data_IF_712856856172
#
_entry.id   IF_712856856172
#
_cell.length_a   1.000
_cell.length_b   1.000
_cell.length_c   1.000
_cell.angle_alpha   90.00
_cell.angle_beta   90.00
_cell.angle_gamma   90.00
#
_symmetry.space_group_name_H-M   'P 1'
#
loop_
_entity.id
_entity.type
_entity.pdbx_description
1 polymer ?
#
# COMPACT_ATOMS: atom_id res chain seq x y z
N UNK A 1 -50.88 -67.99 14.71
CA UNK A 1 -49.39 -67.47 15.13
C UNK A 1 -49.03 -66.00 14.80
N UNK A 2 -47.76 -65.25 15.83
CA UNK A 2 -47.39 -64.07 15.88
C UNK A 2 -46.74 -63.65 14.69
N UNK A 3 -47.80 -62.62 14.32
CA UNK A 3 -46.51 -61.62 13.75
C UNK A 3 -46.74 -59.85 14.02
N UNK A 4 -45.31 -59.26 14.28
CA UNK A 4 -45.88 -58.01 15.37
C UNK A 4 -45.36 -56.72 15.07
N UNK A 5 -45.61 -55.95 15.43
CA UNK A 5 -45.23 -54.57 15.02
C UNK A 5 -43.68 -53.62 14.38
N UNK A 6 -43.40 -53.24 13.68
CA UNK A 6 -43.20 -52.37 14.30
C UNK A 6 -42.96 -51.25 12.90
N UNK A 7 -43.37 -50.42 13.38
CA UNK A 7 -43.44 -48.66 12.17
C UNK A 7 -42.39 -47.76 12.66
N UNK A 8 -41.53 -47.97 11.86
CA UNK A 8 -40.59 -47.07 12.26
C UNK A 8 -40.33 -45.57 11.68
N UNK A 9 -41.16 -44.90 12.20
CA UNK A 9 -40.71 -43.06 11.99
C UNK A 9 -39.47 -43.00 12.20
N UNK A 10 -39.04 -43.17 11.23
CA UNK A 10 -37.79 -42.37 10.89
C UNK A 10 -38.06 -40.72 10.57
N UNK A 11 -38.19 -40.27 11.94
CA UNK A 11 -38.37 -38.65 11.86
C UNK A 11 -36.43 -38.22 11.21
N UNK A 12 -36.94 -37.95 9.71
CA UNK A 12 -35.01 -37.34 9.06
C UNK A 12 -35.27 -35.88 9.85
N UNK A 13 -34.50 -35.89 11.23
CA UNK A 13 -34.24 -34.40 11.71
C UNK A 13 -32.96 -33.86 11.36
N UNK A 14 -33.32 -33.53 9.75
CA UNK A 14 -32.25 -32.24 8.78
C UNK A 14 -32.42 -31.16 10.04
N UNK A 15 -31.59 -31.01 10.99
CA UNK A 15 -30.64 -29.89 11.54
C UNK A 15 -29.47 -29.58 10.61
N UNK A 16 -30.70 -28.16 10.11
CA UNK A 16 -29.91 -27.72 8.58
C UNK A 16 -28.78 -26.73 9.43
N UNK A 17 -27.46 -27.21 9.64
CA UNK A 17 -26.37 -27.03 10.33
C UNK A 17 -26.26 -25.44 9.49
N UNK A 18 -26.53 -23.86 10.18
CA UNK A 18 -26.58 -23.06 9.39
C UNK A 18 -24.43 -22.75 9.91
N UNK A 19 -24.28 -23.25 8.31
CA UNK A 19 -22.80 -23.11 8.39
C UNK A 19 -22.60 -21.07 8.81
N UNK A 20 -21.89 -21.64 10.17
CA UNK A 20 -21.71 -19.94 11.03
C UNK A 20 -20.18 -19.10 10.33
N UNK A 21 -20.92 -18.66 9.28
CA UNK A 21 -20.28 -17.41 8.88
C UNK A 21 -18.76 -16.74 9.62
N UNK A 22 -18.05 -16.86 9.72
CA UNK A 22 -16.87 -15.50 10.31
C UNK A 22 -17.14 -14.44 10.52
N UNK A 23 -17.46 -13.25 11.33
CA UNK A 23 -17.27 -12.06 10.77
C UNK A 23 -16.65 -11.63 10.05
N UNK A 24 -17.32 -10.45 9.05
CA UNK A 24 -15.92 -9.87 8.09
C UNK A 24 -15.13 -9.07 9.09
N UNK A 25 -13.75 -9.15 8.57
CA UNK A 25 -12.54 -8.15 9.03
C UNK A 25 -12.39 -6.74 8.16
N UNK A 26 -12.16 -5.88 9.55
CA UNK A 26 -11.70 -4.81 8.73
C UNK A 26 -10.20 -4.81 9.29
N UNK A 27 -9.61 -3.97 9.00
CA UNK A 27 -8.12 -3.22 9.07
C UNK A 27 -8.36 -2.00 9.26
N UNK A 28 -7.84 -0.88 9.76
CA UNK A 28 -7.60 -0.03 9.33
C UNK A 28 -6.26 1.00 9.92
N UNK A 29 -5.45 0.90 8.59
CA UNK A 29 -4.20 1.52 9.06
C UNK A 29 -4.11 3.35 9.49
N UNK A 30 -3.38 3.82 10.02
CA UNK A 30 -3.07 5.17 10.22
C UNK A 30 -1.48 5.71 9.37
N UNK A 31 -1.15 6.23 8.65
CA UNK A 31 -0.28 6.44 8.30
C UNK A 31 -0.03 7.81 8.30
N UNK A 32 1.36 8.04 8.01
CA UNK A 32 2.32 9.47 8.17
C UNK A 32 2.34 9.79 10.04
N UNK A 33 2.10 8.30 10.64
CA UNK A 33 2.60 9.07 12.31
C UNK A 33 4.23 9.74 12.44
N UNK A 34 4.20 9.99 13.26
CA UNK A 34 5.25 11.16 13.91
C UNK A 34 5.47 12.73 13.66
N UNK A 35 4.45 13.23 13.53
CA UNK A 35 4.50 14.64 12.74
C UNK A 35 2.92 15.42 13.24
N UNK A 36 2.04 14.92 13.99
CA UNK A 36 0.36 15.32 14.20
C UNK A 36 0.35 15.42 15.03
N UNK A 37 -0.43 16.48 15.88
CA UNK A 37 -0.89 16.83 17.01
C UNK A 37 -2.14 15.76 17.12
N UNK A 38 -3.08 15.13 16.15
CA UNK A 38 -3.58 14.26 16.42
C UNK A 38 -3.30 12.65 16.38
N UNK A 39 -1.71 12.43 16.56
CA UNK A 39 -1.17 11.36 16.82
C UNK A 39 -1.89 10.48 18.05
N UNK A 40 -1.10 11.75 19.04
CA UNK A 40 -1.53 10.75 20.39
C UNK A 40 -2.95 10.48 20.72
N UNK A 41 -3.82 11.23 19.88
CA UNK A 41 -5.39 11.21 20.23
C UNK A 41 -5.97 9.85 19.36
N UNK A 42 -5.47 9.64 18.19
CA UNK A 42 -5.68 8.50 17.25
C UNK A 42 -5.31 6.98 18.31
N UNK A 43 -4.16 7.14 18.44
CA UNK A 43 -3.49 6.17 19.47
C UNK A 43 -3.94 6.00 20.46
N UNK A 44 -4.65 6.40 21.09
CA UNK A 44 -5.53 6.36 22.46
C UNK A 44 -7.04 6.13 22.28
N UNK A 45 -7.42 5.64 20.85
CA UNK A 45 -8.79 5.58 20.79
C UNK A 45 -8.42 3.73 21.13
N UNK A 46 -10.17 3.59 21.55
CA UNK A 46 -10.33 2.45 22.69
C UNK A 46 -10.67 1.28 21.35
N UNK A 47 -9.98 0.94 20.24
CA UNK A 47 -10.32 0.59 19.17
C UNK A 47 -8.68 0.31 18.55
N UNK A 48 -8.73 -1.21 17.85
CA UNK A 48 -7.68 -1.88 17.24
C UNK A 48 -7.38 -1.12 16.03
N UNK A 49 -7.02 0.15 15.69
CA UNK A 49 -5.74 0.34 15.10
C UNK A 49 -4.91 -0.20 14.37
N UNK A 50 -4.36 0.02 13.73
CA UNK A 50 -2.32 -0.42 12.72
C UNK A 50 -2.10 1.05 12.83
N UNK A 51 -1.06 1.65 13.21
CA UNK A 51 -0.09 2.34 12.81
C UNK A 51 1.24 2.45 12.39
N UNK A 52 1.07 3.23 10.64
CA UNK A 52 2.26 2.60 10.02
C UNK A 52 3.09 4.63 10.81
N UNK A 53 4.38 4.29 11.24
CA UNK A 53 5.32 5.48 11.92
C UNK A 53 6.39 5.57 10.87
N UNK A 54 6.50 6.69 10.68
CA UNK A 54 7.85 7.43 9.31
C UNK A 54 9.09 7.63 10.16
N UNK A 55 9.99 6.93 9.60
CA UNK A 55 11.14 7.01 10.36
C UNK A 55 12.04 8.81 10.04
N UNK A 56 12.81 8.99 11.47
CA UNK A 56 13.22 9.96 11.25
C UNK A 56 12.50 11.21 11.52
N UNK A 57 11.67 11.11 12.01
CA UNK A 57 10.83 12.12 12.25
C UNK A 57 10.37 12.53 13.42
N UNK A 58 9.96 13.99 13.65
CA UNK A 58 10.09 14.30 15.32
C UNK A 58 9.68 14.13 16.31
N UNK A 59 8.34 13.18 16.42
CA UNK A 59 7.73 12.55 17.11
C UNK A 59 7.54 10.64 17.19
N UNK A 60 8.24 10.75 15.91
CA UNK A 60 8.16 8.83 15.59
C UNK A 60 8.67 7.69 16.52
N UNK A 61 9.80 8.09 16.94
CA UNK A 61 9.90 7.31 17.95
C UNK A 61 9.06 7.07 19.21
N UNK A 62 8.87 8.44 19.55
CA UNK A 62 7.71 8.80 20.53
C UNK A 62 6.23 8.06 20.54
N UNK A 63 5.79 8.12 19.32
CA UNK A 63 4.39 7.62 19.10
C UNK A 63 4.34 6.18 18.89
N UNK A 64 5.26 5.58 18.37
CA UNK A 64 5.79 4.00 18.43
C UNK A 64 5.86 2.96 19.55
N UNK A 65 6.50 3.88 20.49
CA UNK A 65 6.54 3.37 22.48
C UNK A 65 5.09 3.77 23.20
N UNK A 66 4.35 4.80 22.58
CA UNK A 66 3.13 5.14 23.11
C UNK A 66 1.80 4.07 22.21
N UNK A 67 2.25 3.99 20.99
CA UNK A 67 1.60 2.57 20.17
C UNK A 67 1.47 1.65 20.68
N UNK A 68 2.77 1.05 21.32
CA UNK A 68 3.12 -0.02 21.42
C UNK A 68 2.61 -0.38 22.88
N UNK A 69 2.82 0.63 23.91
CA UNK A 69 1.91 0.73 25.21
C UNK A 69 0.66 0.65 25.61
N UNK A 70 -0.12 1.09 24.32
CA UNK A 70 -1.68 1.04 23.80
C UNK A 70 -1.83 0.42 23.34
N UNK A 71 -1.04 -1.24 23.12
CA UNK A 71 -1.37 -2.38 22.58
C UNK A 71 -1.79 -2.38 21.20
N UNK A 72 -1.37 -1.39 20.45
CA UNK A 72 -1.68 -1.21 19.18
C UNK A 72 -0.38 -2.13 18.05
N UNK A 73 -0.91 -2.30 16.81
CA UNK A 73 -0.31 -2.89 15.87
C UNK A 73 1.04 -1.67 15.46
N UNK A 74 2.34 -1.62 15.19
CA UNK A 74 2.50 -0.72 14.86
C UNK A 74 3.92 -1.31 13.41
N UNK A 75 4.04 -0.50 12.15
CA UNK A 75 4.86 -0.96 11.01
C UNK A 75 5.56 0.15 10.47
N UNK A 76 6.84 0.20 9.85
CA UNK A 76 6.96 1.37 9.40
C UNK A 76 6.41 1.74 8.30
N UNK A 77 6.17 3.14 8.17
CA UNK A 77 5.76 3.63 7.10
C UNK A 77 7.62 3.99 6.15
N UNK A 78 7.20 3.41 5.37
CA UNK A 78 8.74 3.83 4.50
C UNK A 78 8.81 4.77 3.51
N UNK A 79 9.00 5.89 3.34
CA UNK A 79 9.14 6.74 2.28
C UNK A 79 9.82 6.37 0.86
N UNK A 80 9.11 5.88 -0.27
CA UNK A 80 9.90 5.30 -1.43
C UNK A 80 9.31 6.80 -2.77
N UNK A 81 10.14 6.88 -3.03
CA UNK A 81 10.30 7.88 -4.42
C UNK A 81 8.74 7.78 -5.25
N UNK A 82 8.65 9.13 -5.17
CA UNK A 82 7.29 8.92 -6.58
C UNK A 82 7.34 9.28 -8.09
N UNK A 83 7.09 9.49 -8.63
CA UNK A 83 6.95 10.33 -10.20
C UNK A 83 6.78 11.40 -10.29
N UNK A 84 6.27 12.50 -9.57
CA UNK A 84 5.83 13.79 -8.82
C UNK A 84 5.69 13.96 -7.33
N UNK A 85 5.99 15.38 -7.04
CA UNK A 85 6.37 16.18 -5.62
C UNK A 85 7.13 15.09 -4.79
N UNK A 86 8.68 14.66 -5.19
CA UNK A 86 9.72 14.27 -4.30
C UNK A 86 9.83 15.36 -3.32
N UNK A 87 9.77 16.69 -3.25
CA UNK A 87 9.28 17.59 -1.59
C UNK A 87 8.89 17.11 -0.46
N UNK A 88 8.04 16.27 -0.86
CA UNK A 88 6.83 15.16 0.29
C UNK A 88 7.76 14.47 0.56
N UNK A 89 8.90 13.73 0.08
CA UNK A 89 9.03 12.03 0.15
C UNK A 89 9.71 11.94 1.63
N UNK A 90 10.05 12.83 2.44
CA UNK A 90 10.69 12.67 3.89
C UNK A 90 11.98 12.08 3.49
N UNK A 91 12.84 11.89 4.95
CA UNK A 91 13.99 11.61 5.32
C UNK A 91 14.61 10.02 5.37
N UNK A 92 15.70 9.34 4.92
CA UNK A 92 15.81 8.16 5.21
C UNK A 92 15.61 7.53 3.23
N UNK A 93 14.50 8.12 2.81
CA UNK A 93 14.16 7.48 1.68
C UNK A 93 14.54 6.18 0.35
N UNK A 94 14.02 5.42 0.13
CA UNK A 94 14.11 4.44 -0.68
C UNK A 94 14.47 5.62 -2.64
N UNK A 95 15.14 5.11 -2.63
CA UNK A 95 15.21 6.32 -4.73
C UNK A 95 15.69 4.77 -5.83
N UNK A 96 15.14 5.66 -7.18
CA UNK A 96 15.30 4.64 -8.36
C UNK A 96 16.70 4.72 -8.36
N UNK A 97 17.90 5.56 -7.63
CA UNK A 97 19.22 5.65 -8.28
C UNK A 97 19.92 4.98 -7.57
N UNK A 98 19.50 4.48 -6.19
CA UNK A 98 20.14 3.45 -4.94
C UNK A 98 20.89 2.28 -5.39
N UNK A 99 22.10 1.51 -5.19
CA UNK A 99 22.15 0.42 -5.27
C UNK A 99 21.44 -0.59 -4.20
N UNK A 100 21.34 -2.04 -4.78
CA UNK A 100 21.33 -2.73 -3.63
C UNK A 100 21.42 -2.54 -1.89
N UNK A 101 22.70 -2.40 -2.28
CA UNK A 101 23.48 -2.51 -0.67
C UNK A 101 22.77 -0.76 0.02
N UNK A 102 22.49 0.18 -0.61
CA UNK A 102 22.27 1.54 -0.06
C UNK A 102 20.15 1.11 0.20
N UNK A 103 19.87 0.48 -0.85
CA UNK A 103 18.48 -0.07 -0.16
C UNK A 103 18.46 -0.36 0.96
N UNK A 104 18.98 -1.30 1.08
CA UNK A 104 19.31 -2.69 2.58
C UNK A 104 19.83 -1.59 3.33
N UNK A 105 20.64 -0.91 2.90
CA UNK A 105 21.37 0.05 4.62
C UNK A 105 20.01 1.18 4.82
N UNK A 106 19.05 1.83 4.19
CA UNK A 106 17.79 2.65 3.93
C UNK A 106 17.00 2.03 4.91
N UNK A 107 17.06 1.18 4.86
CA UNK A 107 16.04 -0.03 5.49
C UNK A 107 15.94 -0.21 6.50
N UNK A 108 17.73 -0.89 6.90
CA UNK A 108 18.05 -1.45 8.11
C UNK A 108 18.24 0.28 8.94
N UNK A 109 18.30 0.78 8.79
CA UNK A 109 18.26 2.43 9.36
C UNK A 109 16.78 2.59 10.03
N UNK A 110 15.99 2.69 8.75
CA UNK A 110 14.63 2.96 9.17
C UNK A 110 13.60 2.27 10.02
N UNK A 111 14.42 0.84 10.35
CA UNK A 111 13.60 0.11 11.16
C UNK A 111 14.25 0.19 12.78
N UNK A 112 15.65 0.79 12.52
CA UNK A 112 16.04 0.75 14.07
C UNK A 112 15.35 2.28 14.65
N UNK A 113 15.31 2.73 13.80
CA UNK A 113 13.84 3.94 14.01
C UNK A 113 12.71 3.53 14.84
N UNK A 114 12.13 2.73 14.51
CA UNK A 114 10.92 2.50 14.59
C UNK A 114 11.04 0.70 15.20
N UNK A 115 11.67 0.23 16.21
CA UNK A 115 12.20 -1.24 16.14
C UNK A 115 10.70 -1.87 16.87
N UNK A 116 9.32 -1.30 16.80
CA UNK A 116 8.51 -1.52 17.26
C UNK A 116 7.66 -2.53 16.01
N UNK A 117 8.27 -2.17 14.87
CA UNK A 117 7.29 -2.32 13.64
C UNK A 117 7.47 -3.87 13.56
N UNK A 118 6.15 -4.52 13.20
CA UNK A 118 6.04 -5.72 12.85
C UNK A 118 5.88 -6.48 10.95
N UNK A 119 5.52 -4.76 10.52
CA UNK A 119 5.38 -4.91 9.02
C UNK A 119 5.97 -3.48 8.32
N UNK A 120 5.24 -3.26 6.99
CA UNK A 120 6.46 -2.20 6.38
C UNK A 120 5.56 -1.89 5.50
N UNK A 121 4.96 -0.35 5.35
CA UNK A 121 4.57 -0.18 3.89
C UNK A 121 4.83 0.88 3.12
N UNK A 122 4.90 1.38 2.14
CA UNK A 122 5.35 2.26 1.48
C UNK A 122 4.99 4.06 1.88
N UNK A 123 5.16 5.03 2.11
CA UNK A 123 4.92 6.35 2.00
C UNK A 123 5.09 6.64 0.60
N UNK A 124 4.43 7.40 -0.38
CA UNK A 124 4.33 7.42 -1.74
C UNK A 124 4.63 6.72 -2.59
N UNK A 125 5.47 6.39 -3.15
CA UNK A 125 6.38 5.05 -4.02
C UNK A 125 5.71 5.13 -5.28
N UNK A 126 4.91 5.79 -5.63
CA UNK A 126 4.24 5.35 -6.95
C UNK A 126 5.53 5.63 -7.77
N UNK A 127 6.74 5.57 -7.97
CA UNK A 127 7.80 5.08 -9.01
C UNK A 127 8.37 4.25 -8.43
N UNK A 128 8.58 4.42 -7.09
CA UNK A 128 9.84 3.37 -6.60
C UNK A 128 9.13 1.71 -6.67
N UNK A 129 7.57 1.62 -5.71
CA UNK A 129 7.23 0.91 -6.13
C UNK A 129 6.87 -0.01 -7.63
N UNK A 130 6.63 0.19 -8.90
CA UNK A 130 6.73 -0.34 -10.02
C UNK A 130 8.53 -0.60 -10.50
N UNK A 131 9.25 -0.43 -9.61
CA UNK A 131 10.47 -1.13 -10.15
C UNK A 131 10.92 -2.13 -9.33
N UNK A 132 10.40 -3.24 -10.10
CA UNK A 132 10.55 -4.89 -10.11
C UNK A 132 11.92 -5.21 -9.44
N UNK A 133 13.13 -4.59 -9.53
CA UNK A 133 14.58 -5.24 -8.95
C UNK A 133 14.97 -4.57 -7.32
N UNK A 134 14.57 -2.98 -7.31
CA UNK A 134 14.11 -2.29 -5.86
C UNK A 134 13.45 -2.57 -5.05
N UNK A 135 12.21 -3.28 -5.54
CA UNK A 135 11.22 -3.88 -4.47
C UNK A 135 11.32 -5.24 -4.41
N UNK A 136 12.33 -6.35 -4.99
CA UNK A 136 12.84 -7.66 -4.68
C UNK A 136 14.04 -7.34 -3.67
N UNK A 137 14.65 -6.10 -3.34
CA UNK A 137 15.84 -5.69 -2.73
C UNK A 137 15.29 -5.34 -1.17
N UNK A 138 14.32 -4.88 -1.30
CA UNK A 138 13.21 -4.43 -0.33
C UNK A 138 12.68 -5.55 0.13
N UNK A 139 11.95 -6.28 -0.47
CA UNK A 139 11.17 -7.72 0.14
C UNK A 139 12.81 -8.80 0.61
N UNK A 140 13.67 -8.67 0.29
CA UNK A 140 14.71 -9.53 0.56
C UNK A 140 14.83 -9.13 2.29
N UNK A 141 14.80 -7.64 2.62
CA UNK A 141 15.44 -7.30 4.07
C UNK A 141 13.73 -7.69 4.68
N UNK A 142 12.74 -7.83 3.93
CA UNK A 142 11.34 -8.25 4.69
C UNK A 142 11.28 -9.61 5.32
N UNK A 143 11.83 -10.32 4.48
CA UNK A 143 12.15 -11.78 4.90
C UNK A 143 13.23 -12.21 5.78
N UNK A 144 13.99 -11.62 5.92
CA UNK A 144 15.52 -11.39 6.80
C UNK A 144 14.84 -11.46 8.26
N UNK A 145 14.21 -10.12 8.22
CA UNK A 145 13.22 -10.11 9.35
C UNK A 145 12.20 -10.55 9.58
N UNK A 146 12.30 -11.41 8.76
CA UNK A 146 10.17 -11.74 8.85
C UNK A 146 9.07 -10.91 8.89
N UNK A 147 9.01 -10.13 8.21
CA UNK A 147 8.16 -8.37 8.21
C UNK A 147 7.47 -8.54 7.37
N UNK A 148 5.80 -8.20 7.49
CA UNK A 148 5.00 -8.51 6.36
C UNK A 148 4.58 -7.27 5.57
N UNK A 149 4.46 -7.07 4.72
CA UNK A 149 4.25 -5.81 4.34
C UNK A 149 2.85 -5.51 3.31
N UNK A 150 2.66 -4.37 3.29
CA UNK A 150 1.43 -3.64 2.90
C UNK A 150 1.39 -2.65 1.37
N UNK A 151 0.81 -2.90 0.38
CA UNK A 151 1.24 -1.81 -0.58
C UNK A 151 -0.06 -1.05 -0.42
N UNK A 152 0.63 0.50 -0.09
CA UNK A 152 -0.45 1.38 -0.40
C UNK A 152 -0.94 1.26 -1.47
N UNK A 153 -0.79 0.78 -2.53
CA UNK A 153 -1.28 1.37 -4.08
C UNK A 153 -1.45 2.05 -4.79
N UNK A 154 -0.31 3.22 -4.23
CA UNK A 154 0.13 4.54 -5.02
C UNK A 154 -0.15 4.24 -6.53
N UNK A 155 0.15 3.79 -7.43
CA UNK A 155 0.55 3.06 -8.74
C UNK A 155 -0.04 2.01 -9.05
N UNK A 156 -0.80 2.09 -10.58
CA UNK A 156 -1.16 0.88 -10.84
C UNK A 156 -0.27 -0.41 -11.57
N UNK A 157 1.13 0.13 -11.44
CA UNK A 157 2.08 -0.48 -11.94
C UNK A 157 2.92 -1.06 -10.72
N UNK A 158 2.47 -1.40 -9.75
CA UNK A 158 2.59 -1.96 -8.30
C UNK A 158 3.33 -2.98 -9.01
N UNK A 159 4.74 -3.48 -8.66
CA UNK A 159 5.90 -4.75 -8.36
C UNK A 159 5.61 -5.30 -7.13
N UNK A 160 5.20 -4.85 -5.93
CA UNK A 160 5.15 -5.99 -5.03
C UNK A 160 4.35 -7.00 -4.75
N UNK A 161 3.42 -7.41 -5.53
CA UNK A 161 3.08 -8.58 -5.15
C UNK A 161 3.51 -9.72 -6.61
N UNK A 162 4.74 -9.10 -7.12
CA UNK A 162 5.25 -9.90 -7.76
C UNK A 162 6.92 -10.05 -6.72
N UNK A 163 7.04 -9.78 -6.04
CA UNK A 163 8.48 -9.33 -4.99
C UNK A 163 8.05 -10.03 -3.96
N UNK A 164 6.92 -9.81 -3.82
CA UNK A 164 6.63 -10.68 -2.54
C UNK A 164 6.48 -12.72 -2.11
N UNK A 165 6.16 -13.14 -3.43
CA UNK A 165 6.44 -13.88 -3.92
C UNK A 165 7.16 -14.71 -3.97
N UNK A 166 8.13 -14.03 -4.51
CA UNK A 166 9.92 -14.71 -4.54
C UNK A 166 10.19 -14.70 -2.86
N UNK A 167 10.16 -13.90 -2.62
CA UNK A 167 10.84 -13.65 -1.08
C UNK A 167 9.75 -14.46 -0.30
N UNK A 168 8.28 -15.28 -0.56
CA UNK A 168 7.58 -16.09 0.09
C UNK A 168 6.99 -14.59 1.58
N UNK A 169 7.37 -12.90 1.58
CA UNK A 169 6.72 -12.46 2.13
C UNK A 169 5.65 -12.29 2.44
N UNK A 170 4.40 -12.14 3.48
CA UNK A 170 3.25 -12.04 3.19
C UNK A 170 2.69 -10.70 3.35
N UNK A 171 1.77 -10.18 2.34
CA UNK A 171 1.39 -9.11 1.64
C UNK A 171 0.10 -9.26 1.21
N UNK A 172 -0.51 -7.71 1.27
CA UNK A 172 -2.08 -7.52 0.70
C UNK A 172 -1.66 -6.10 -0.01
N UNK A 173 -2.65 -5.58 -0.76
CA UNK A 173 -2.42 -4.22 -0.84
C UNK A 173 -3.85 -3.84 -0.09
N UNK A 174 -3.84 -2.14 0.43
CA UNK A 174 -4.95 -1.23 0.64
C UNK A 174 -6.16 -1.34 -0.37
N UNK A 175 -7.37 -1.88 -0.23
CA UNK A 175 -8.47 -1.78 -0.80
C UNK A 175 -9.17 0.08 -0.61
N UNK A 176 -9.06 0.27 0.47
CA UNK A 176 -9.72 2.31 0.08
C UNK A 176 -8.55 2.69 0.98
N UNK A 177 -8.68 4.59 0.32
CA UNK A 177 -8.15 5.41 1.26
C UNK A 177 -9.42 6.28 2.03
N UNK A 178 -9.65 6.18 3.21
CA UNK A 178 -10.67 7.07 3.69
C UNK A 178 -10.89 8.82 3.69
N UNK A 179 -9.14 8.84 3.44
CA UNK A 179 -9.48 10.81 3.61
C UNK A 179 -8.57 11.66 2.57
N UNK A 180 -8.63 11.11 0.70
CA UNK A 180 -8.07 11.73 0.27
C UNK A 180 -9.31 13.26 -0.13
N UNK A 181 -10.35 13.28 0.04
CA UNK A 181 -11.18 14.33 0.56
C UNK A 181 -11.62 14.06 2.02
N UNK A 182 -11.41 15.37 3.36
CA UNK A 182 -11.57 15.34 4.33
C UNK A 182 -12.52 15.93 5.12
N UNK A 183 -13.38 16.15 3.87
CA UNK A 183 -14.97 16.29 4.01
C UNK A 183 -15.79 15.27 4.91
N UNK A 184 -16.84 15.74 6.19
CA UNK A 184 -17.34 14.38 6.48
C UNK A 184 -18.04 13.54 5.55
N UNK A 185 -18.64 14.43 4.77
CA UNK A 185 -19.08 13.59 3.78
C UNK A 185 -18.38 11.95 2.64
N UNK A 186 -17.26 13.02 2.33
CA UNK A 186 -16.12 11.63 1.35
C UNK A 186 -15.89 10.89 2.85
N UNK A 187 -15.33 11.41 3.86
CA UNK A 187 -14.76 10.12 5.13
C UNK A 187 -16.38 9.44 5.31
N UNK A 188 -17.28 9.84 5.09
CA UNK A 188 -18.77 8.90 5.15
C UNK A 188 -19.08 8.11 4.46
N UNK A 189 -18.67 8.55 3.11
CA UNK A 189 -18.79 7.64 1.52
C UNK A 189 -17.91 6.30 1.71
N UNK A 190 -16.59 6.75 1.81
CA UNK A 190 -15.46 6.16 2.10
C UNK A 190 -15.97 4.72 3.00
N UNK A 191 -15.88 5.10 4.59
CA UNK A 191 -16.20 4.48 5.53
C UNK A 191 -17.65 3.60 5.03
N UNK A 192 -18.36 3.94 4.29
CA UNK A 192 -19.62 3.28 3.98
C UNK A 192 -19.10 2.12 3.04
N UNK A 193 -18.56 2.79 1.82
CA UNK A 193 -17.62 1.60 0.84
C UNK A 193 -17.22 0.17 1.73
N UNK A 194 -16.27 0.66 2.38
CA UNK A 194 -15.37 -0.25 3.67
C UNK A 194 -15.80 -0.69 4.19
N UNK A 195 -17.33 -0.90 4.63
CA UNK A 195 -18.10 -1.85 5.46
C UNK A 195 -19.06 -2.83 4.17
N UNK A 196 -19.15 -2.28 3.01
CA UNK A 196 -19.45 -2.97 1.65
C UNK A 196 -18.43 -4.15 1.55
N UNK A 197 -16.91 -3.29 1.23
CA UNK A 197 -16.38 -4.40 0.50
C UNK A 197 -15.54 -5.51 1.81
N UNK A 198 -15.72 -5.22 2.81
CA UNK A 198 -16.09 -6.64 4.26
C UNK A 198 -16.97 -7.12 3.53
N UNK A 199 -17.65 -6.85 3.56
CA UNK A 199 -19.40 -7.37 3.62
C UNK A 199 -19.12 -8.50 2.18
N UNK A 200 -18.71 -8.40 1.54
CA UNK A 200 -18.56 -8.91 -0.13
C UNK A 200 -17.14 -10.06 -0.19
N UNK A 201 -15.99 -9.43 0.48
CA UNK A 201 -14.88 -10.33 0.61
C UNK A 201 -14.72 -10.54 1.36
N UNK A 202 -15.44 -10.37 2.86
CA UNK A 202 -14.37 -11.28 4.05
C UNK A 202 -13.58 -10.21 4.73
N UNK A 203 -12.98 -9.36 4.24
CA UNK A 203 -12.15 -8.94 4.88
C UNK A 203 -11.56 -7.30 3.97
N UNK A 204 -11.37 -6.64 4.42
CA UNK A 204 -10.87 -5.22 3.53
C UNK A 204 -9.68 -4.23 4.79
N UNK A 205 -8.54 -3.37 3.73
CA UNK A 205 -7.71 -2.73 4.12
C UNK A 205 -8.15 -1.51 3.84
N UNK A 206 -8.56 -0.56 5.20
CA UNK A 206 -8.88 0.86 4.76
C UNK A 206 -7.12 1.68 5.44
N UNK A 207 -6.97 2.47 4.66
CA UNK A 207 -5.34 3.82 4.96
C UNK A 207 -6.20 5.13 5.43
N UNK A 208 -5.90 5.81 6.41
CA UNK A 208 -6.08 6.74 6.28
C UNK A 208 -4.76 7.77 7.14
N UNK A 209 -5.06 8.98 7.58
CA UNK A 209 -4.14 9.75 8.17
C UNK A 209 -4.20 10.60 9.09
N UNK A 210 -3.48 11.25 9.95
CA UNK A 210 -3.64 11.63 10.95
C UNK A 210 -4.16 13.05 11.09
N UNK A 211 -5.25 13.32 10.27
CA UNK A 211 -5.76 14.57 10.18
C UNK A 211 -7.05 15.05 11.53
N UNK A 212 -7.30 16.19 11.62
CA UNK A 212 -7.77 16.57 12.63
C UNK A 212 -9.58 15.86 12.47
N UNK A 213 -9.97 15.74 11.09
CA UNK A 213 -11.18 15.28 10.54
C UNK A 213 -11.14 14.05 10.68
N UNK A 214 -10.24 13.06 10.04
CA UNK A 214 -9.93 11.85 10.02
C UNK A 214 -10.33 11.18 11.43
N UNK A 215 -9.17 12.11 12.94
CA UNK A 215 -9.54 11.51 14.11
C UNK A 215 -11.28 11.94 14.60
N UNK A 216 -11.70 12.94 14.32
CA UNK A 216 -12.94 13.38 14.66
C UNK A 216 -13.90 12.87 14.20
N UNK A 217 -14.14 12.33 12.69
CA UNK A 217 -14.72 10.88 12.25
C UNK A 217 -14.91 9.29 12.46
N UNK A 218 -13.66 9.03 12.98
CA UNK A 218 -13.39 7.71 13.59
C UNK A 218 -13.59 7.10 14.34
N UNK A 219 -13.32 8.13 15.44
CA UNK A 219 -13.76 8.23 17.09
C UNK A 219 -15.79 8.83 17.08
N UNK A 220 -16.29 9.32 16.48
CA UNK A 220 -17.73 8.93 15.76
C UNK A 220 -18.04 7.84 15.44
N UNK A 221 -17.67 7.29 14.24
CA UNK A 221 -18.16 6.03 13.28
C UNK A 221 -17.44 4.55 13.55
N UNK A 222 -16.24 4.61 14.17
CA UNK A 222 -15.44 2.83 14.53
C UNK A 222 -16.83 2.21 14.93
N UNK A 223 -17.47 2.62 16.28
CA UNK A 223 -18.93 1.60 16.65
C UNK A 223 -19.49 0.94 15.85
N UNK A 224 -19.20 1.52 14.53
CA UNK A 224 -20.65 1.31 13.45
C UNK A 224 -20.25 -0.28 12.69
N UNK A 225 -18.97 -0.45 13.07
CA UNK A 225 -18.23 -2.10 12.36
C UNK A 225 -19.31 -2.96 13.05
N UNK A 226 -19.14 -2.52 14.58
CA UNK A 226 -19.83 -3.79 15.26
C UNK A 226 -21.53 -3.86 15.18
N UNK A 227 -21.65 -2.54 14.49
CA UNK A 227 -23.14 -2.86 14.55
C UNK A 227 -23.94 -3.38 13.35
N UNK A 228 -22.85 -3.07 12.26
CA UNK A 228 -22.81 -4.30 10.93
C UNK A 228 -22.31 -5.40 11.02
N UNK A 229 -22.33 -6.31 12.03
CA UNK A 229 -21.36 -7.03 12.09
C UNK A 229 -19.93 -7.31 11.96
N UNK A 230 -19.82 -7.29 11.79
CA UNK A 230 -17.87 -6.31 11.27
C UNK A 230 -17.18 -6.38 12.35
N UNK A 231 -16.19 -7.00 12.52
CA UNK A 231 -14.78 -6.92 13.46
C UNK A 231 -13.62 -6.17 13.02
N UNK A 232 -13.41 -5.52 14.30
CA UNK A 232 -11.84 -4.50 13.78
C UNK A 232 -10.93 -4.91 14.40
N UNK A 233 -9.95 -5.17 13.35
CA UNK A 233 -8.46 -5.95 13.48
C UNK A 233 -7.07 -5.29 13.53
N UNK A 234 -6.17 -5.61 13.69
CA UNK A 234 -4.76 -5.15 13.50
C UNK A 234 -4.60 -6.02 12.03
N UNK A 235 -3.75 -5.15 11.04
CA UNK A 235 -3.77 -5.87 9.72
C UNK A 235 -2.83 -7.18 9.64
N UNK A 236 -2.08 -7.40 10.81
CA UNK A 236 -1.16 -8.88 10.48
C UNK A 236 -2.25 -10.04 10.06
N UNK A 237 -3.63 -9.94 11.04
CA UNK A 237 -4.88 -11.12 10.95
C UNK A 237 -5.23 -10.84 9.62
N UNK A 238 -5.36 -10.24 8.49
CA UNK A 238 -5.68 -10.33 7.31
C UNK A 238 -4.92 -10.47 6.52
N UNK A 239 -3.12 -10.78 6.91
CA UNK A 239 -2.86 -11.91 6.37
C UNK A 239 -2.30 -13.15 5.99
N UNK A 240 -2.76 -13.61 6.90
CA UNK A 240 -3.55 -14.72 7.08
C UNK A 240 -4.79 -15.80 6.52
N UNK A 241 -6.01 -14.59 5.93
CA UNK A 241 -7.02 -15.20 5.46
C UNK A 241 -6.66 -15.53 4.19
N UNK A 242 -7.05 -16.56 3.35
CA UNK A 242 -6.93 -17.45 1.97
C UNK A 242 -7.62 -15.62 1.14
N UNK A 243 -6.64 -15.70 0.02
CA UNK A 243 -7.06 -14.40 -1.06
C UNK A 243 -8.73 -14.80 -1.63
N UNK A 244 -9.09 -13.69 -2.13
CA UNK A 244 -10.17 -14.23 -2.44
C UNK A 244 -10.20 -14.47 -3.85
N UNK A 245 -11.07 -16.20 -4.21
CA UNK A 245 -10.86 -16.71 -5.33
C UNK A 245 -11.88 -15.83 -6.09
N UNK A 246 -10.66 -14.93 -7.11
CA UNK A 246 -11.18 -14.82 -8.11
C UNK A 246 -11.09 -15.84 -8.87
N UNK A 247 -12.08 -16.18 -9.69
CA UNK A 247 -12.43 -17.18 -10.46
C UNK A 247 -11.35 -17.24 -11.53
N UNK A 248 -10.45 -18.13 -11.57
CA UNK A 248 -9.48 -17.80 -12.81
C UNK A 248 -10.12 -18.01 -14.06
N UNK A 249 -10.21 -17.47 -14.69
CA UNK A 249 -10.55 -17.27 -15.91
C UNK A 249 -9.14 -18.18 -16.90
N UNK A 250 -9.84 -18.95 -16.85
CA UNK A 250 -8.54 -20.26 -17.53
C UNK A 250 -8.53 -19.89 -19.30
N UNK A 251 -6.89 -19.19 -19.65
CA UNK A 251 -7.10 -18.23 -20.69
C UNK A 251 -7.25 -19.69 -21.88
N UNK A 252 -7.88 -19.65 -22.60
CA UNK A 252 -7.83 -20.10 -24.06
C UNK A 252 -7.07 -20.02 -24.82
N UNK A 253 -6.28 -20.73 -25.56
CA UNK A 253 -4.98 -20.58 -26.70
C UNK A 253 -6.27 -20.53 -27.62
N UNK A 254 -5.88 -19.92 -28.78
CA UNK A 254 -6.43 -20.04 -29.52
C UNK A 254 -5.96 -20.78 -30.59
N UNK A 255 -6.04 -22.00 -30.71
CA UNK A 255 -5.63 -23.14 -32.27
C UNK A 255 -5.53 -22.70 -33.57
N UNK A 256 -4.81 -21.42 -34.27
CA UNK A 256 -4.64 -21.28 -35.84
C UNK A 256 -3.53 -22.45 -36.58
N UNK A 257 -3.93 -23.74 -36.68
CA UNK A 257 -3.65 -24.52 -37.19
C UNK A 257 -3.52 -24.29 -38.30
N UNK A 258 -2.50 -23.86 -39.50
CA UNK A 258 -2.20 -23.42 -40.46
C UNK A 258 -1.75 -24.45 -41.36
N UNK A 259 -2.63 -25.36 -42.28
CA UNK A 259 -2.01 -26.80 -43.25
C UNK A 259 -1.40 -25.87 -43.95
N UNK A 260 -0.12 -26.05 -44.37
CA UNK A 260 1.04 -26.12 -45.62
C UNK A 260 1.28 -27.01 -46.29
N UNK A 261 0.48 -27.78 -47.31
CA UNK A 261 1.22 -28.59 -48.42
C UNK A 261 2.53 -28.60 -49.07
N UNK A 262 2.95 -29.27 -48.64
CA UNK A 262 4.42 -29.74 -49.85
C UNK A 262 4.53 -31.29 -49.70
N UNK A 263 5.43 -31.71 -50.85
CA UNK A 263 5.22 -32.92 -51.15
C UNK A 263 6.60 -33.27 -51.52
N UNK A 264 6.91 -34.80 -50.89
CA UNK A 264 8.30 -35.75 -51.37
C UNK A 264 9.58 -35.02 -52.08
N UNK A 265 10.65 -35.29 -51.20
CA UNK A 265 11.74 -36.33 -51.90
C UNK A 265 12.87 -37.23 -51.20
N UNK A 266 13.62 -37.92 -51.02
CA UNK A 266 13.76 -38.81 -50.51
C UNK A 266 15.73 -39.08 -49.94
N UNK A 267 16.09 -39.82 -49.71
CA UNK A 267 17.52 -40.08 -49.50
C UNK A 267 19.01 -39.61 -48.15
N UNK A 268 18.28 -39.90 -47.34
CA UNK A 268 18.83 -41.28 -46.37
C UNK A 268 20.60 -40.56 -46.61
N UNK A 269 21.55 -40.99 -45.37
CA UNK A 269 22.58 -41.77 -44.91
C UNK A 269 24.02 -40.91 -44.11
N UNK A 270 24.37 -42.27 -43.30
CA UNK A 270 24.98 -42.06 -42.13
C UNK A 270 25.53 -40.54 -41.43
N UNK A 271 26.62 -40.59 -40.21
CA UNK A 271 26.82 -40.44 -39.53
C UNK A 271 28.24 -41.23 -39.27
N UNK A 272 29.57 -41.18 -37.84
CA UNK A 272 30.18 -39.33 -37.25
C UNK A 272 31.14 -39.04 -37.68
N UNK A 273 31.69 -38.90 -36.52
CA UNK A 273 33.18 -38.04 -36.38
C UNK A 273 34.31 -37.42 -37.06
N UNK A 274 35.25 -37.22 -36.85
CA UNK A 274 36.48 -37.38 -35.61
C UNK A 274 36.97 -36.02 -35.98
N UNK A 275 38.05 -35.33 -34.68
CA UNK A 275 39.28 -34.67 -34.49
C UNK A 275 39.23 -33.50 -34.95
N UNK A 276 40.31 -32.98 -34.80
CA UNK A 276 40.70 -32.10 -33.40
C UNK A 276 41.84 -31.19 -33.92
N UNK A 277 42.35 -29.99 -32.96
CA UNK A 277 43.41 -29.79 -32.59
C UNK A 277 44.18 -28.78 -33.33
N UNK A 278 44.80 -27.44 -32.48
CA UNK A 278 45.71 -26.65 -32.62
C UNK A 278 46.27 -25.30 -33.41
N UNK A 279 46.31 -24.11 -33.02
CA UNK A 279 47.41 -23.72 -33.58
C UNK A 279 46.48 -22.35 -35.16
N UNK A 280 46.70 -21.32 -34.78
CA UNK A 280 47.25 -19.98 -34.21
C UNK A 280 48.16 -19.25 -34.84
N UNK A 281 47.57 -17.92 -35.27
CA UNK A 281 49.01 -16.79 -35.41
C UNK A 281 48.39 -15.10 -35.28
N UNK A 282 49.05 -14.36 -35.65
CA UNK A 282 49.15 -13.35 -34.74
C UNK A 282 48.74 -11.94 -35.91
N UNK A 283 47.81 -10.69 -35.54
CA UNK A 283 48.62 -9.50 -35.87
C UNK A 283 48.09 -8.54 -37.21
N UNK A 284 48.42 -7.57 -36.89
CA UNK A 284 48.38 -6.60 -37.87
C UNK A 284 46.75 -6.75 -39.03
N UNK A 285 46.30 -5.34 -39.60
CA UNK A 285 46.72 -4.05 -39.25
C UNK A 285 45.74 -3.36 -40.40
N UNK A 286 44.75 -2.13 -40.24
CA UNK A 286 44.20 -1.36 -41.66
C UNK A 286 43.19 -0.47 -41.20
N UNK A 287 44.21 1.10 -41.60
CA UNK A 287 43.85 2.12 -41.01
C UNK A 287 43.04 2.35 -43.05
N UNK A 288 41.32 2.59 -42.70
CA UNK A 288 41.01 3.47 -43.70
C UNK A 288 40.16 4.79 -43.07
N UNK A 289 39.88 6.10 -44.10
CA UNK A 289 39.56 7.47 -43.52
C UNK A 289 38.44 7.64 -44.80
N UNK A 290 37.29 8.76 -43.47
CA UNK A 290 36.78 10.03 -44.43
C UNK A 290 36.32 9.79 -46.14
N UNK A 291 34.97 9.59 -46.15
CA UNK A 291 34.07 10.60 -47.21
C UNK A 291 33.13 11.36 -46.68
N UNK A 292 32.86 12.58 -46.86
CA UNK A 292 32.10 13.52 -46.53
C UNK A 292 31.24 14.07 -48.08
N UNK A 293 30.18 14.78 -47.98
CA UNK A 293 29.04 15.11 -48.23
C UNK A 293 29.27 15.75 -49.71
N UNK A 294 28.28 15.82 -50.22
CA UNK A 294 28.35 17.41 -50.63
C UNK A 294 26.48 17.55 -51.06
N UNK A 295 26.40 18.95 -50.92
CA UNK A 295 24.66 19.05 -51.17
C UNK A 295 24.91 20.67 -52.27
N UNK A 296 23.91 21.14 -53.02
CA UNK A 296 23.16 21.83 -53.35
C UNK A 296 21.36 21.86 -53.12
N UNK A 297 20.78 22.83 -52.87
CA UNK A 297 20.76 24.89 -52.61
C UNK A 297 19.71 24.67 -54.09
N UNK A 298 18.36 25.13 -53.84
CA UNK A 298 17.88 26.60 -54.26
C UNK A 298 17.28 26.46 -55.57
N UNK A 299 16.54 27.81 -56.20
CA UNK A 299 15.62 28.62 -55.06
C UNK A 299 14.03 27.99 -56.18
N UNK A 300 13.17 28.57 -56.32
CA UNK A 300 12.66 30.21 -55.28
C UNK A 300 11.25 30.20 -55.42
N UNK A 301 10.22 31.63 -54.81
CA UNK A 301 8.98 32.22 -54.93
C UNK A 301 7.64 31.11 -55.69
N UNK A 302 6.39 31.04 -55.56
CA UNK A 302 6.22 32.65 -54.64
C UNK A 302 4.57 31.78 -53.94
N UNK A 303 3.32 32.48 -53.93
CA UNK A 303 2.40 34.07 -53.50
C UNK A 303 1.97 34.15 -52.18
N UNK A 304 0.74 34.29 -52.30
CA UNK A 304 -0.04 35.04 -50.97
C UNK A 304 -1.16 35.12 -51.24
N UNK A 305 -2.00 34.42 -49.96
CA UNK A 305 -3.73 34.91 -50.35
C UNK A 305 -4.57 34.96 -48.94
N UNK A 306 -4.94 36.31 -48.64
CA UNK A 306 -5.94 35.67 -47.47
C UNK A 306 -7.15 35.43 -47.50
N UNK A 307 -7.74 34.67 -46.70
CA UNK A 307 -9.47 34.17 -46.79
C UNK A 307 -10.16 33.72 -45.44
N UNK A 308 -10.68 34.70 -44.62
CA UNK A 308 -11.39 34.08 -43.37
C UNK A 308 -12.52 34.26 -43.19
N UNK A 309 -13.37 33.28 -43.18
CA UNK A 309 -14.62 32.88 -43.22
C UNK A 309 -14.89 31.77 -41.97
N UNK A 310 -16.48 32.20 -41.36
CA UNK A 310 -16.39 31.57 -39.77
C UNK A 310 -17.52 30.38 -39.89
N UNK A 311 -17.68 29.86 -38.69
CA UNK A 311 -18.28 28.42 -38.35
C UNK A 311 -20.00 28.54 -38.73
N UNK A 312 -20.18 27.77 -39.39
CA UNK A 312 -22.10 27.41 -39.23
C UNK A 312 -21.96 25.75 -38.86
N UNK A 313 -22.91 26.04 -37.85
CA UNK A 313 -23.52 24.36 -37.25
C UNK A 313 -25.16 24.23 -37.98
N UNK A 314 -25.34 23.17 -38.44
CA UNK A 314 -26.45 22.92 -38.53
C UNK A 314 -27.04 22.17 -37.25
N UNK A 315 -28.72 22.26 -37.29
CA UNK A 315 -29.18 21.67 -36.02
C UNK A 315 -30.01 20.34 -36.52
N UNK A 316 -30.48 19.66 -35.35
CA UNK A 316 -31.84 18.87 -35.79
C UNK A 316 -30.93 17.21 -36.59
N UNK A 317 -31.75 16.01 -36.08
CA UNK A 317 -32.77 15.55 -35.34
C UNK A 317 -32.83 13.76 -34.28
N UNK A 318 -33.63 13.43 -33.89
CA UNK A 318 -33.52 12.61 -32.69
C UNK A 318 -33.44 11.02 -33.40
N UNK A 319 -33.20 10.56 -31.71
CA UNK A 319 -33.37 8.74 -31.73
C UNK A 319 -32.46 7.83 -32.35
N UNK A 320 -31.54 7.35 -31.84
CA UNK A 320 -31.90 5.91 -31.38
C UNK A 320 -31.34 5.15 -30.67
N UNK A 321 -31.69 4.19 -29.65
CA UNK A 321 -30.82 3.79 -28.44
C UNK A 321 -30.06 2.46 -28.73
N UNK A 322 -28.56 2.73 -28.14
CA UNK A 322 -27.67 1.49 -27.71
C UNK A 322 -26.85 1.17 -26.83
N UNK A 323 -27.23 0.41 -26.05
CA UNK A 323 -26.66 -0.26 -25.12
C UNK A 323 -24.86 -0.68 -25.49
N UNK A 324 -24.06 0.35 -24.91
CA UNK A 324 -22.60 0.06 -24.69
C UNK A 324 -22.48 -0.63 -23.92
N UNK A 325 -21.38 -1.63 -23.90
CA UNK A 325 -21.13 -2.77 -22.87
C UNK A 325 -20.39 -2.16 -21.86
N UNK A 326 -20.73 -2.05 -20.40
CA UNK A 326 -19.72 -1.59 -19.27
C UNK A 326 -18.18 -2.01 -19.43
N UNK A 327 -17.46 -0.89 -19.79
CA UNK A 327 -15.96 -0.50 -19.40
C UNK A 327 -16.11 -0.79 -18.11
N UNK A 328 -14.53 -1.72 -17.59
CA UNK A 328 -14.26 -1.87 -16.62
C UNK A 328 -13.87 -0.62 -15.65
N UNK A 329 -14.41 0.28 -14.83
CA UNK A 329 -14.18 1.37 -14.13
C UNK A 329 -12.67 1.46 -13.89
N UNK A 330 -12.10 1.37 -14.42
CA UNK A 330 -10.15 1.47 -14.53
C UNK A 330 -9.98 3.14 -13.99
N UNK A 331 -10.11 3.54 -12.55
CA UNK A 331 -9.76 4.81 -12.31
C UNK A 331 -8.69 4.78 -12.12
N UNK A 332 -8.42 6.20 -12.82
CA UNK A 332 -6.73 5.80 -12.58
C UNK A 332 -6.46 6.11 -11.16
N UNK A 333 -4.62 5.86 -11.44
CA UNK A 333 -4.12 5.80 -9.78
C UNK A 333 -4.15 6.94 -9.03
N UNK A 334 -5.42 7.41 -8.62
CA UNK A 334 -5.62 8.68 -8.32
C UNK A 334 -4.18 9.38 -7.90
N UNK A 335 -3.98 11.10 -8.18
CA UNK A 335 -2.77 11.39 -7.16
C UNK A 335 -2.77 12.08 -6.06
N UNK A 336 -2.19 11.68 -5.20
CA UNK A 336 -3.08 11.67 -3.35
C UNK A 336 -2.24 12.89 -3.85
N UNK A 337 -2.86 14.31 -3.12
CA UNK A 337 -2.59 15.31 -2.40
C UNK A 337 -2.27 15.48 -0.74
N UNK A 338 -1.36 14.87 -1.23
CA UNK A 338 -0.08 14.34 0.63
C UNK A 338 0.31 15.72 1.12
N UNK A 339 0.40 16.04 2.32
CA UNK A 339 0.59 17.05 2.84
C UNK A 339 1.36 17.29 4.38
N UNK A 340 2.97 16.92 4.76
CA UNK A 340 3.60 17.18 6.22
C UNK A 340 3.84 18.49 6.55
N UNK A 341 4.49 18.74 7.38
CA UNK A 341 3.77 18.71 8.30
C UNK A 341 2.62 19.53 8.97
N UNK A 342 1.90 20.02 9.91
CA UNK A 342 1.66 21.29 10.51
C UNK A 342 2.67 22.10 11.13
N UNK A 343 3.37 22.46 9.99
CA UNK A 343 4.26 23.15 10.65
C UNK A 343 3.41 24.55 12.02
N UNK A 344 4.16 25.37 12.47
CA UNK A 344 3.24 25.71 13.91
C UNK A 344 3.38 27.63 13.16
N UNK A 345 3.49 27.66 11.82
CA UNK A 345 3.87 29.14 11.55
C UNK A 345 2.59 29.66 10.34
N UNK A 346 1.95 28.47 10.02
CA UNK A 346 0.57 28.74 8.82
C UNK A 346 -0.51 29.46 9.75
N UNK A 347 -0.58 30.66 9.15
CA UNK A 347 -1.50 31.85 9.43
C UNK A 347 -3.02 31.15 9.08
N UNK A 348 -4.18 31.21 9.48
CA UNK A 348 -4.85 30.51 9.47
C UNK A 348 -5.39 29.67 10.11
N UNK A 349 -4.90 29.46 11.60
CA UNK A 349 -5.49 28.60 13.02
C UNK A 349 -5.53 29.61 14.10
N UNK A 350 -6.50 30.29 14.16
CA UNK A 350 -7.02 30.89 15.18
C UNK A 350 -7.69 29.78 16.33
N UNK A 351 -6.31 29.66 17.69
CA UNK A 351 -6.51 29.58 18.70
C UNK A 351 -7.14 29.79 19.36
N UNK A 352 -8.69 29.42 20.02
CA UNK A 352 -9.64 30.17 21.05
C UNK A 352 -8.75 30.71 22.13
N UNK A 353 -8.83 32.30 22.47
CA UNK A 353 -7.42 32.96 23.27
C UNK A 353 -7.77 32.20 24.82
N UNK A 354 -8.83 31.55 25.09
CA UNK A 354 -8.99 30.46 26.68
C UNK A 354 -7.86 29.70 26.58
N UNK A 355 -7.49 29.37 26.49
CA UNK A 355 -6.41 27.59 26.01
C UNK A 355 -5.04 27.99 26.75
N UNK A 356 -5.14 28.27 28.03
CA UNK A 356 -3.45 27.94 28.58
C UNK A 356 -2.35 28.04 27.93
N UNK A 357 -1.18 28.96 27.88
CA UNK A 357 -0.60 28.49 26.88
C UNK A 357 0.51 27.36 27.06
N UNK A 358 0.39 26.66 28.47
CA UNK A 358 1.08 25.68 28.11
C UNK A 358 0.13 24.02 28.57
N UNK A 359 0.65 23.24 27.45
CA UNK A 359 -0.41 22.10 26.87
C UNK A 359 -0.74 21.00 28.30
N UNK A 360 -2.14 20.99 29.03
CA UNK A 360 -2.11 20.68 30.41
C UNK A 360 -2.16 18.94 30.38
N UNK A 361 -2.13 18.28 28.66
CA UNK A 361 -1.59 16.54 29.20
C UNK A 361 -0.48 16.50 29.78
N UNK A 362 0.65 17.26 30.11
CA UNK A 362 2.41 17.15 30.55
C UNK A 362 1.47 16.80 32.30
N UNK A 363 0.22 17.36 32.99
CA UNK A 363 -0.03 16.50 34.11
C UNK A 363 -0.64 15.93 34.18
N UNK A 364 -1.20 15.62 33.13
CA UNK A 364 -1.77 13.82 33.15
C UNK A 364 -1.08 13.16 33.10
N UNK A 365 0.19 13.14 32.87
CA UNK A 365 1.47 12.20 32.74
C UNK A 365 1.77 11.96 33.81
N UNK A 366 2.03 13.02 35.32
CA UNK A 366 2.88 12.76 36.52
C UNK A 366 1.70 12.04 37.40
N UNK A 367 2.22 10.82 37.51
CA UNK A 367 1.61 9.78 38.61
C UNK A 367 3.04 10.43 39.78
N UNK A 368 2.40 10.91 40.84
CA UNK A 368 2.98 11.19 42.07
C UNK A 368 4.10 9.24 42.52
N UNK A 369 5.52 9.63 42.66
CA UNK A 369 6.70 8.95 42.75
C UNK A 369 6.18 9.05 44.41
N UNK A 370 5.69 8.18 44.88
CA UNK A 370 5.53 7.62 46.66
C UNK A 370 6.95 8.43 47.58
N UNK A 371 7.49 9.41 47.87
CA UNK A 371 8.47 9.79 48.27
C UNK A 371 8.35 8.79 49.93
N UNK A 372 9.91 7.65 50.05
CA UNK A 372 9.91 6.89 50.83
C UNK A 372 10.50 7.98 51.54
N UNK A 373 9.80 8.40 52.60
CA UNK A 373 10.74 8.95 53.57
C UNK A 373 11.67 8.34 54.29
N UNK A 374 12.89 8.65 54.19
CA UNK A 374 13.46 8.13 55.01
C UNK A 374 13.32 8.66 56.38
N UNK A 375 13.04 7.79 57.66
CA UNK A 375 13.06 8.34 58.85
C UNK A 375 14.17 8.39 59.46
N UNK A 376 15.04 9.15 59.96
CA UNK A 376 16.28 9.33 60.71
C UNK A 376 16.51 8.25 61.99
N UNK A 377 16.71 7.07 62.20
CA UNK A 377 17.50 6.20 63.23
C UNK A 377 18.55 7.50 63.91
N UNK A 378 18.34 7.93 65.31
CA UNK A 378 19.30 9.00 65.43
C UNK A 378 18.87 9.89 66.87
N UNK A 379 19.53 9.17 68.07
CA UNK A 379 19.19 9.66 69.43
C UNK A 379 17.70 9.29 70.63
N UNK A 380 17.91 8.65 70.99
CA UNK A 380 17.29 8.56 72.54
C UNK A 380 17.97 7.71 73.47
N UNK A 381 19.09 8.74 74.30
CA UNK A 381 19.73 8.27 75.68
C UNK A 381 20.04 9.41 76.64
N UNK A 382 19.98 8.92 77.71
CA UNK A 382 20.68 9.77 79.11
C UNK A 382 19.39 10.62 79.63
N UNK A 383 18.56 10.32 79.95
CA UNK A 383 18.71 10.51 81.87
C UNK A 383 18.85 12.55 82.45
N UNK A 384 17.49 12.65 82.70
CA UNK A 384 17.31 12.79 84.11
C UNK A 384 15.28 13.03 84.38
#
# INVERSE_FOLDING_TARGET
MRKFRFFCLLAFFCVAAKAQTLPPKVAIIIDDIGFQKADPLLIKLPYQLTFAVMPFTPQGKEMAELAKAQQKEVMLHMPMEAVAQNHLLGKGALRKQMSKAQVQQALQKALAEVPQAVGVNNHMGSLYTSLAEPMLWTMQVMAERQLYFIDSKTTNRSAVGKATSQYQVKSRSRDIFLDNDKSYQALDRQFNQLLKLAKQQGSAIAIGHPYPETYRYLRRNLSRLKAEGIELVPVSQLLALPAPVVAAHKPTQPTTSVVATTATTDAATTAPATESATTGHQAQSGKRQLKLSPKPEQNHSVVAGSGSVSLVYPETSESTGKTEPHQPDTQPAELLIWHPPYRTDLAGFSVPADVPHEPQWRFLLSTPATKTELIPLGGLLLLR
#
